data_IF_111270221254
#
_entry.id   IF_111270221254
#
_cell.length_a   1.000
_cell.length_b   1.000
_cell.length_c   1.000
_cell.angle_alpha   90.00
_cell.angle_beta   90.00
_cell.angle_gamma   90.00
#
_symmetry.space_group_name_H-M   'P 1'
#
loop_
_entity.id
_entity.type
_entity.pdbx_description
1 polymer ?
#
# COMPACT_ATOMS: atom_id res chain seq x y z
N UNK A 1 18.03 56.51 -9.00
CA UNK A 1 18.95 55.27 -10.04
C UNK A 1 19.18 54.45 -9.29
N UNK A 2 18.59 53.35 -9.99
CA UNK A 2 18.36 52.19 -10.14
C UNK A 2 17.94 51.11 -8.75
N UNK A 3 16.75 50.43 -8.57
CA UNK A 3 16.40 49.25 -9.06
C UNK A 3 17.20 48.07 -7.85
N UNK A 4 16.01 47.12 -7.67
CA UNK A 4 14.75 46.54 -8.33
C UNK A 4 13.62 45.50 -7.04
N UNK A 5 12.67 44.89 -7.63
CA UNK A 5 11.85 44.57 -7.13
C UNK A 5 11.60 43.14 -6.94
N UNK A 6 11.47 42.26 -6.13
CA UNK A 6 10.92 41.35 -6.37
C UNK A 6 9.93 40.23 -5.18
N UNK A 7 8.67 40.62 -5.16
CA UNK A 7 7.76 40.02 -4.56
C UNK A 7 6.94 39.59 -5.09
N UNK A 8 7.21 38.33 -5.06
CA UNK A 8 6.49 37.10 -5.36
C UNK A 8 5.12 36.47 -4.17
N UNK A 9 3.54 38.02 -4.70
CA UNK A 9 2.45 37.09 -4.04
C UNK A 9 2.17 36.50 -5.94
N UNK A 10 1.36 35.51 -5.69
CA UNK A 10 0.64 34.58 -6.24
C UNK A 10 0.11 32.83 -5.70
N UNK A 11 -0.88 32.61 -5.57
CA UNK A 11 -2.70 32.40 -5.96
C UNK A 11 -2.48 31.36 -5.39
N UNK A 12 -3.56 31.47 -4.42
CA UNK A 12 -4.44 30.26 -3.66
C UNK A 12 -5.50 30.10 -4.97
N UNK A 13 -5.45 29.02 -5.26
CA UNK A 13 -6.56 28.65 -6.58
C UNK A 13 -7.65 27.52 -5.33
N UNK A 14 -8.81 28.55 -4.71
CA UNK A 14 -9.71 28.21 -4.14
C UNK A 14 -10.47 27.15 -5.08
N UNK A 15 -9.95 26.02 -5.34
CA UNK A 15 -11.46 24.84 -5.81
C UNK A 15 -12.45 24.80 -5.05
N UNK A 16 -13.40 26.08 -5.44
CA UNK A 16 -15.24 25.68 -4.70
C UNK A 16 -15.34 24.96 -5.74
N UNK A 17 -15.92 23.22 -5.14
CA UNK A 17 -17.08 23.02 -5.72
C UNK A 17 -18.31 23.30 -5.39
N UNK A 18 -18.62 24.33 -6.29
CA UNK A 18 -19.62 24.84 -6.38
C UNK A 18 -20.88 23.89 -6.66
N UNK A 19 -21.90 23.57 -5.30
CA UNK A 19 -23.07 22.48 -5.59
C UNK A 19 -23.92 23.45 -6.50
N UNK A 20 -24.29 22.88 -7.64
CA UNK A 20 -25.39 23.73 -8.48
C UNK A 20 -26.55 23.25 -7.56
N UNK A 21 -26.98 24.35 -6.30
CA UNK A 21 -28.75 24.03 -5.91
C UNK A 21 -29.14 24.76 -7.22
N UNK A 22 -29.65 24.47 -8.20
CA UNK A 22 -30.71 25.21 -9.06
C UNK A 22 -31.94 25.56 -8.56
N UNK A 23 -31.69 26.76 -7.57
CA UNK A 23 -32.83 27.97 -7.79
C UNK A 23 -33.13 28.33 -8.54
N UNK A 24 -34.12 28.19 -9.49
CA UNK A 24 -34.20 28.97 -10.64
C UNK A 24 -35.34 30.40 -10.10
N UNK A 25 -34.83 31.37 -10.23
CA UNK A 25 -35.16 32.52 -9.35
C UNK A 25 -35.68 33.43 -11.00
N UNK A 26 -36.74 33.18 -11.59
CA UNK A 26 -37.19 33.92 -12.32
C UNK A 26 -37.39 35.87 -12.17
N UNK A 27 -35.87 36.22 -12.30
CA UNK A 27 -36.02 37.54 -12.34
C UNK A 27 -36.12 38.54 -13.92
N UNK A 28 -37.93 38.93 -13.80
CA UNK A 28 -38.09 39.42 -15.26
C UNK A 28 -37.33 40.98 -14.50
N UNK A 29 -36.85 41.59 -15.38
CA UNK A 29 -37.05 43.32 -16.35
C UNK A 29 -35.58 43.69 -16.67
N UNK A 30 -35.02 44.32 -17.91
CA UNK A 30 -34.27 45.40 -18.33
C UNK A 30 -33.29 44.79 -19.52
N UNK A 31 -33.92 45.01 -20.72
CA UNK A 31 -33.39 45.35 -21.75
C UNK A 31 -31.64 45.83 -22.09
N UNK A 32 -31.54 44.79 -22.40
CA UNK A 32 -30.26 45.54 -23.32
C UNK A 32 -30.01 44.62 -24.62
N UNK A 33 -30.31 44.70 -25.76
CA UNK A 33 -29.63 44.09 -27.05
C UNK A 33 -28.30 43.53 -27.01
N UNK A 34 -28.42 42.25 -27.53
CA UNK A 34 -27.25 41.51 -28.18
C UNK A 34 -27.23 39.77 -28.03
N UNK A 35 -28.10 39.11 -27.42
CA UNK A 35 -27.43 37.79 -27.09
C UNK A 35 -28.71 36.61 -27.68
N UNK A 36 -28.15 36.03 -28.34
CA UNK A 36 -28.51 34.79 -29.21
C UNK A 36 -28.36 33.89 -28.53
N UNK A 37 -29.53 33.80 -27.30
CA UNK A 37 -29.69 32.82 -26.01
C UNK A 37 -30.66 31.89 -26.81
N UNK A 38 -30.42 31.10 -27.26
CA UNK A 38 -31.41 30.51 -27.93
C UNK A 38 -31.70 28.86 -27.31
N UNK A 39 -33.23 28.33 -27.34
CA UNK A 39 -34.02 27.42 -26.77
C UNK A 39 -32.67 26.05 -27.11
N UNK A 40 -31.91 25.77 -27.61
CA UNK A 40 -30.49 25.07 -28.42
C UNK A 40 -29.48 25.20 -27.61
N UNK A 41 -29.18 26.44 -27.21
CA UNK A 41 -28.02 26.82 -26.29
C UNK A 41 -28.59 26.36 -24.94
N UNK A 42 -30.08 27.08 -23.89
CA UNK A 42 -30.30 26.25 -22.84
C UNK A 42 -30.35 25.03 -22.82
N UNK A 43 -30.59 24.16 -23.51
CA UNK A 43 -31.18 22.76 -23.91
C UNK A 43 -29.29 21.97 -24.23
N UNK A 44 -28.58 22.42 -24.51
CA UNK A 44 -27.11 21.92 -24.74
C UNK A 44 -26.20 22.09 -23.42
N UNK A 45 -27.06 23.32 -22.22
CA UNK A 45 -26.45 23.41 -21.44
C UNK A 45 -26.66 22.57 -20.25
N UNK A 46 -27.98 22.95 -20.27
CA UNK A 46 -28.70 21.97 -19.61
C UNK A 46 -28.14 20.55 -19.57
N UNK A 47 -28.43 20.06 -20.83
CA UNK A 47 -27.68 18.49 -21.22
C UNK A 47 -26.19 18.39 -20.66
N UNK A 48 -25.01 19.68 -20.50
CA UNK A 48 -23.75 19.88 -20.50
C UNK A 48 -23.83 19.56 -18.72
N UNK A 49 -24.87 20.22 -18.49
CA UNK A 49 -24.76 20.15 -16.94
C UNK A 49 -25.71 18.87 -16.24
N UNK A 50 -26.47 18.07 -17.17
CA UNK A 50 -26.97 16.93 -16.64
C UNK A 50 -26.09 15.72 -17.13
N UNK A 51 -25.15 16.27 -18.20
CA UNK A 51 -23.85 15.04 -18.54
C UNK A 51 -22.42 15.47 -18.18
N UNK A 52 -22.47 15.98 -16.44
CA UNK A 52 -21.32 16.15 -16.17
C UNK A 52 -21.29 14.93 -14.89
N UNK A 53 -21.12 13.68 -15.71
CA UNK A 53 -21.42 12.44 -15.01
C UNK A 53 -20.22 12.43 -13.89
N UNK A 54 -20.24 12.24 -12.64
CA UNK A 54 -19.89 12.30 -12.09
C UNK A 54 -18.72 11.28 -11.80
N UNK A 55 -17.05 11.33 -11.85
CA UNK A 55 -16.10 10.12 -11.83
C UNK A 55 -16.66 9.15 -10.83
N UNK A 56 -16.21 8.10 -11.40
CA UNK A 56 -16.13 6.79 -10.01
C UNK A 56 -16.28 7.38 -8.51
N UNK A 57 -14.44 8.27 -8.34
CA UNK A 57 -14.57 8.56 -7.11
C UNK A 57 -15.16 9.70 -6.51
N UNK A 58 -15.67 10.84 -7.61
CA UNK A 58 -16.33 11.77 -6.84
C UNK A 58 -18.07 11.17 -7.03
N UNK A 59 -18.47 10.21 -7.40
CA UNK A 59 -19.71 9.53 -7.60
C UNK A 59 -19.28 8.60 -5.62
N UNK A 60 -18.69 7.95 -5.38
CA UNK A 60 -17.94 7.42 -4.45
C UNK A 60 -18.55 8.58 -3.29
N UNK A 61 -17.38 8.87 -3.45
CA UNK A 61 -17.17 10.19 -2.59
C UNK A 61 -18.32 10.94 -2.00
N UNK A 62 -19.23 11.83 -2.79
CA UNK A 62 -20.41 12.11 -2.11
C UNK A 62 -21.70 11.47 -1.83
N UNK A 63 -21.76 10.18 -2.26
CA UNK A 63 -22.45 8.97 -1.74
C UNK A 63 -22.16 8.03 -0.24
N UNK A 64 -20.84 8.58 -0.09
CA UNK A 64 -20.62 7.72 1.38
C UNK A 64 -20.15 8.82 2.55
N UNK A 65 -20.86 9.61 3.31
CA UNK A 65 -20.65 10.51 4.28
C UNK A 65 -19.61 9.76 5.71
N UNK A 66 -18.99 8.64 5.78
CA UNK A 66 -18.57 8.39 6.64
C UNK A 66 -16.88 7.75 5.76
N UNK A 67 -16.53 7.98 4.42
CA UNK A 67 -15.89 8.05 3.60
C UNK A 67 -15.03 9.67 3.53
N UNK A 68 -16.33 10.68 3.44
CA UNK A 68 -15.70 12.17 3.74
C UNK A 68 -15.27 11.94 4.81
N UNK A 69 -16.06 11.72 6.17
CA UNK A 69 -15.68 11.93 7.42
C UNK A 69 -13.68 11.05 7.85
N UNK A 70 -13.43 10.07 6.52
CA UNK A 70 -12.41 9.61 6.95
C UNK A 70 -11.24 10.17 6.12
N UNK A 71 -11.69 10.28 4.84
CA UNK A 71 -10.74 11.11 4.09
C UNK A 71 -10.22 12.65 4.29
N UNK A 72 -11.33 13.29 4.54
CA UNK A 72 -11.36 14.99 4.58
C UNK A 72 -11.72 15.42 3.51
N UNK A 73 -11.21 16.98 3.32
CA UNK A 73 -11.82 17.43 1.90
C UNK A 73 -10.98 17.31 1.03
N UNK A 74 -10.48 16.88 -0.57
CA UNK A 74 -9.99 16.72 -1.59
C UNK A 74 -8.97 17.90 -1.54
N UNK A 75 -7.44 17.98 -1.31
CA UNK A 75 -6.93 18.09 -1.55
C UNK A 75 -6.15 19.28 -2.98
N UNK A 76 -6.34 18.25 -3.77
CA UNK A 76 -6.26 18.70 -5.55
C UNK A 76 -7.74 18.26 -6.39
N UNK A 77 -7.52 18.61 -7.41
CA UNK A 77 -8.35 17.49 -8.71
C UNK A 77 -8.03 16.43 -8.70
N UNK A 78 -8.77 16.01 -9.40
CA UNK A 78 -8.87 14.05 -10.15
C UNK A 78 -7.80 14.27 -11.20
N UNK A 79 -6.84 13.43 -10.91
CA UNK A 79 -5.97 12.94 -12.24
C UNK A 79 -6.33 11.40 -12.72
N UNK A 80 -6.33 12.12 -14.10
CA UNK A 80 -6.95 10.36 -15.25
C UNK A 80 -5.84 10.21 -16.10
N UNK A 81 -4.49 9.28 -15.35
CA UNK A 81 -3.55 9.15 -16.25
C UNK A 81 -3.61 7.17 -16.63
N UNK A 82 -2.99 7.29 -17.92
CA UNK A 82 -2.38 5.77 -18.00
C UNK A 82 -3.87 4.29 -17.60
N UNK A 83 -5.28 5.33 -17.66
CA UNK A 83 -6.63 4.13 -17.31
C UNK A 83 -6.54 4.09 -15.49
N UNK A 84 -5.94 5.24 -14.85
CA UNK A 84 -5.59 5.32 -13.30
C UNK A 84 -6.33 6.72 -13.23
N UNK A 85 -7.41 6.66 -12.79
CA UNK A 85 -8.05 7.80 -11.66
C UNK A 85 -7.82 8.33 -10.73
N UNK A 86 -6.85 9.40 -10.34
CA UNK A 86 -6.99 9.60 -8.34
C UNK A 86 -6.79 10.56 -8.03
N UNK A 87 -6.99 10.63 -6.67
CA UNK A 87 -7.40 11.66 -6.07
C UNK A 87 -6.85 11.69 -4.42
N UNK A 88 -5.91 12.95 -4.27
CA UNK A 88 -5.61 13.18 -2.64
C UNK A 88 -6.44 13.80 -1.84
N UNK A 89 -6.96 13.05 -0.52
CA UNK A 89 -7.37 13.92 0.13
C UNK A 89 -6.84 14.39 1.86
N UNK A 90 -7.42 15.45 2.16
CA UNK A 90 -6.10 15.66 3.34
C UNK A 90 -5.61 13.85 4.56
N UNK A 91 -6.45 13.43 5.01
CA UNK A 91 -6.19 12.07 5.26
C UNK A 91 -5.47 10.84 4.52
N UNK A 92 -5.80 10.79 3.29
CA UNK A 92 -5.68 9.62 2.29
C UNK A 92 -5.97 9.52 1.18
N UNK A 93 -5.57 8.74 -0.09
CA UNK A 93 -6.08 8.64 -1.54
C UNK A 93 -7.34 8.03 -1.34
N UNK A 94 -7.91 8.35 -2.88
CA UNK A 94 -8.25 7.51 -3.58
C UNK A 94 -8.62 7.19 -4.69
N UNK A 95 -8.00 5.83 -5.28
CA UNK A 95 -7.69 5.38 -6.80
C UNK A 95 -9.33 5.07 -7.55
N UNK A 96 -9.33 4.75 -9.11
CA UNK A 96 -10.32 3.75 -9.27
C UNK A 96 -9.45 3.40 -10.52
N UNK A 97 -9.43 2.01 -11.26
CA UNK A 97 -9.49 1.63 -12.36
C UNK A 97 -10.65 0.54 -13.03
N UNK A 98 -10.73 0.33 -13.91
CA UNK A 98 -11.80 -0.37 -14.19
C UNK A 98 -12.02 -1.98 -13.69
N UNK A 99 -10.19 -2.19 -13.71
CA UNK A 99 -9.94 -3.57 -13.02
C UNK A 99 -10.44 -3.62 -11.70
N UNK A 100 -10.56 -2.76 -10.61
CA UNK A 100 -10.04 -2.85 -9.29
C UNK A 100 -11.57 -2.08 -8.70
N UNK A 101 -11.61 -1.12 -9.75
CA UNK A 101 -12.41 -0.44 -8.88
C UNK A 101 -12.54 0.45 -7.97
N UNK A 102 -13.54 1.75 -7.51
CA UNK A 102 -12.72 2.42 -6.90
C UNK A 102 -12.30 2.23 -5.26
N UNK A 103 -11.25 2.60 -4.89
CA UNK A 103 -10.96 2.18 -3.74
C UNK A 103 -9.71 3.40 -2.51
N UNK A 104 -10.14 3.62 -1.57
CA UNK A 104 -8.73 4.10 -1.02
C UNK A 104 -7.95 3.87 0.79
N UNK A 105 -6.77 4.71 0.42
CA UNK A 105 -5.35 4.46 1.29
C UNK A 105 -5.99 5.71 2.27
N UNK A 106 -6.22 5.59 3.46
CA UNK A 106 -6.16 6.30 4.56
C UNK A 106 -4.62 6.18 5.98
N UNK A 107 -4.74 7.34 6.63
CA UNK A 107 -4.31 6.98 8.40
C UNK A 107 -2.80 6.66 7.73
N UNK A 108 -2.56 5.84 8.97
CA UNK A 108 -0.93 5.02 8.68
C UNK A 108 -0.32 4.56 7.71
N UNK A 109 -1.53 4.17 6.95
CA UNK A 109 -0.88 3.11 5.47
C UNK A 109 -0.93 3.95 4.53
N UNK A 110 -1.79 5.25 4.18
CA UNK A 110 -2.00 6.62 3.42
C UNK A 110 -0.11 6.99 3.81
N UNK A 111 0.08 7.50 4.73
CA UNK A 111 1.63 8.06 5.20
C UNK A 111 2.62 6.76 4.74
N UNK A 112 2.46 5.52 4.63
CA UNK A 112 3.28 4.54 4.20
C UNK A 112 3.50 4.62 2.29
N UNK A 113 2.12 4.64 2.31
CA UNK A 113 2.32 4.24 0.63
C UNK A 113 3.02 5.87 0.22
N UNK A 114 2.31 6.83 0.63
CA UNK A 114 3.05 8.31 0.23
C UNK A 114 4.52 8.03 0.31
N UNK A 115 5.03 7.90 1.15
CA UNK A 115 6.85 7.68 1.67
C UNK A 115 7.43 6.85 0.58
N UNK A 116 6.73 5.81 -0.23
CA UNK A 116 7.41 4.45 -0.96
C UNK A 116 6.93 5.08 -2.47
N UNK A 117 6.10 6.41 -2.47
CA UNK A 117 6.39 6.47 -3.96
C UNK A 117 4.56 6.07 -4.80
N UNK A 118 3.73 6.22 -3.89
CA UNK A 118 2.03 5.57 -4.21
C UNK A 118 1.96 4.43 -5.11
N UNK A 119 1.33 4.77 -6.36
CA UNK A 119 0.69 3.97 -7.05
C UNK A 119 1.71 3.64 -8.38
N UNK A 120 2.70 4.21 -8.09
CA UNK A 120 4.11 4.35 -9.22
C UNK A 120 5.02 3.00 -8.30
N UNK A 121 5.29 2.75 -7.01
CA UNK A 121 5.69 1.79 -6.76
C UNK A 121 4.59 0.64 -6.02
N UNK A 122 4.15 0.72 -5.48
CA UNK A 122 2.99 -0.65 -5.17
C UNK A 122 1.70 -0.60 -5.71
N UNK A 123 2.22 -0.51 -6.85
CA UNK A 123 0.75 -0.21 -7.53
C UNK A 123 -1.19 0.20 -7.36
N UNK A 124 -1.99 0.21 -8.07
CA UNK A 124 -3.42 0.91 -7.39
C UNK A 124 -4.29 0.29 -5.69
N UNK A 125 -4.54 0.55 -5.21
CA UNK A 125 -4.94 -0.43 -3.99
C UNK A 125 -6.49 -1.40 -5.02
N UNK A 126 -6.47 -2.29 -4.10
CA UNK A 126 -7.84 -3.29 -4.51
C UNK A 126 -8.71 -3.80 -3.32
N UNK A 127 -7.83 -3.38 -2.06
CA UNK A 127 -9.15 -2.83 -1.34
C UNK A 127 -9.48 -1.48 -0.71
N UNK A 128 -10.24 -1.35 -0.12
CA UNK A 128 -10.69 -0.06 1.04
C UNK A 128 -9.46 -0.32 2.56
N UNK A 129 -8.69 0.44 2.96
CA UNK A 129 -8.19 0.08 4.42
C UNK A 129 -9.40 -1.15 5.37
N UNK A 130 -8.74 -2.19 5.33
CA UNK A 130 -9.80 -3.12 5.95
C UNK A 130 -9.00 -3.19 8.13
N UNK A 131 -9.69 -3.70 8.15
CA UNK A 131 -9.40 -4.22 9.90
C UNK A 131 -9.31 -5.72 9.31
N UNK A 132 -8.05 -6.29 10.17
CA UNK A 132 -7.63 -7.21 9.80
C UNK A 132 -8.51 -8.71 10.63
N UNK A 133 -8.43 -9.56 9.86
CA UNK A 133 -9.70 -10.71 10.27
C UNK A 133 -8.69 -11.29 11.80
N UNK A 134 -8.08 -10.71 12.34
CA UNK A 134 -7.55 -11.19 14.04
C UNK A 134 -8.17 -9.77 14.87
N UNK A 135 -8.32 -8.66 14.18
CA UNK A 135 -9.12 -7.80 15.17
C UNK A 135 -7.63 -6.77 15.39
N UNK A 136 -6.60 -7.11 15.31
CA UNK A 136 -5.42 -6.13 15.97
C UNK A 136 -4.81 -4.95 14.87
N UNK A 137 -4.91 -5.12 13.93
CA UNK A 137 -4.39 -4.22 12.94
C UNK A 137 -5.47 -3.86 11.57
N UNK A 138 -4.75 -3.23 10.85
CA UNK A 138 -5.18 -2.91 9.60
C UNK A 138 -4.23 -3.18 8.25
N UNK A 139 -5.40 -3.12 6.99
CA UNK A 139 -4.18 -3.13 5.58
C UNK A 139 -4.78 -2.66 4.41
N UNK A 140 -4.12 -2.34 3.51
CA UNK A 140 -4.54 -3.03 2.18
C UNK A 140 -4.18 -3.43 1.47
N UNK A 141 -4.41 -4.17 0.18
CA UNK A 141 -4.24 -4.74 -0.55
C UNK A 141 -3.69 -3.76 -2.41
N UNK A 142 -2.67 -4.10 -3.16
CA UNK A 142 -1.96 -3.32 -4.27
C UNK A 142 -2.22 -4.31 -4.74
N UNK A 143 -2.21 -3.75 -6.37
CA UNK A 143 -2.13 -4.80 -7.84
C UNK A 143 -0.43 -4.78 -7.16
N UNK A 144 -0.01 -4.01 -7.50
CA UNK A 144 1.81 -4.49 -7.21
C UNK A 144 2.21 -3.79 -8.71
N UNK A 145 3.74 -3.89 -9.05
CA UNK A 145 3.92 -3.40 -10.89
C UNK A 145 4.93 -4.21 -10.50
N UNK A 146 5.63 -4.28 -11.99
CA UNK A 146 6.18 -5.24 -12.37
C UNK A 146 7.91 -5.51 -11.91
N UNK A 147 8.30 -4.29 -10.67
CA UNK A 147 9.55 -4.29 -10.11
C UNK A 147 9.25 -4.90 -8.86
N UNK A 148 8.14 -5.08 -8.20
CA UNK A 148 7.71 -5.68 -6.87
C UNK A 148 6.72 -6.66 -7.06
N UNK A 149 6.24 -7.12 -7.59
CA UNK A 149 4.78 -8.12 -8.02
C UNK A 149 3.89 -7.53 -7.41
N UNK A 150 2.99 -8.49 -6.78
CA UNK A 150 1.96 -8.02 -5.68
C UNK A 150 1.87 -7.33 -4.64
N UNK A 151 1.52 -6.50 -3.61
CA UNK A 151 2.13 -5.92 -2.51
C UNK A 151 0.72 -5.57 -1.64
N UNK A 152 1.57 -5.27 0.16
CA UNK A 152 0.00 -5.43 0.87
C UNK A 152 1.03 -4.23 1.75
N UNK A 153 0.10 -3.08 2.63
CA UNK A 153 0.78 -2.98 3.51
C UNK A 153 -0.50 -3.01 4.66
N UNK A 154 0.78 -3.49 5.63
CA UNK A 154 -0.23 -4.09 7.19
C UNK A 154 0.02 -3.11 8.60
N UNK A 155 -0.59 -2.45 8.92
CA UNK A 155 -0.58 -2.12 10.11
C UNK A 155 -0.82 -2.36 11.10
N UNK A 156 -0.06 -2.35 12.65
CA UNK A 156 -0.40 -2.63 14.11
C UNK A 156 0.50 -1.72 14.77
N UNK A 157 -0.11 -1.37 15.75
CA UNK A 157 0.26 -0.38 16.73
C UNK A 157 1.64 -0.69 17.58
N UNK A 158 2.19 -1.96 17.35
CA UNK A 158 3.57 -2.30 17.35
C UNK A 158 4.61 -2.26 16.49
N UNK A 159 3.85 -2.49 15.60
CA UNK A 159 5.19 -2.57 13.73
C UNK A 159 4.97 -1.41 13.08
N UNK A 160 3.91 -0.42 13.67
CA UNK A 160 3.87 0.28 12.27
C UNK A 160 3.64 0.17 11.45
N UNK A 161 3.15 0.74 9.56
CA UNK A 161 2.73 0.83 8.52
C UNK A 161 4.02 -0.03 7.99
N UNK A 162 3.65 -1.12 7.49
CA UNK A 162 4.81 -1.77 7.06
C UNK A 162 4.30 -2.54 5.40
N UNK A 163 5.64 -2.37 4.50
CA UNK A 163 4.99 -2.93 3.40
C UNK A 163 5.79 -4.04 3.05
N UNK A 164 4.53 -5.26 2.02
CA UNK A 164 5.07 -6.52 2.25
C UNK A 164 4.90 -6.91 0.49
N UNK A 165 5.82 -6.97 -0.15
CA UNK A 165 5.68 -7.14 -1.69
C UNK A 165 6.50 -8.46 -2.14
N UNK A 166 5.72 -8.98 -3.46
CA UNK A 166 6.86 -10.14 -4.04
C UNK A 166 6.50 -11.43 -3.43
N UNK A 167 7.64 -12.08 -3.67
CA UNK A 167 7.49 -13.67 -3.32
C UNK A 167 7.60 -13.82 -1.54
N UNK A 168 8.18 -12.81 -1.02
CA UNK A 168 7.62 -12.83 0.82
C UNK A 168 6.13 -12.60 0.64
N UNK A 169 5.44 -11.83 0.41
CA UNK A 169 4.05 -11.69 0.89
C UNK A 169 3.47 -12.92 0.08
N UNK A 170 3.65 -13.22 -0.88
CA UNK A 170 2.69 -14.34 -1.40
C UNK A 170 3.10 -15.38 -0.49
N UNK A 171 4.17 -16.15 0.17
CA UNK A 171 4.79 -17.07 1.06
C UNK A 171 3.82 -16.71 1.91
N UNK A 172 3.89 -15.50 2.43
CA UNK A 172 2.87 -14.86 3.84
C UNK A 172 1.72 -15.12 3.12
N UNK A 173 0.61 -15.11 2.12
CA UNK A 173 -0.44 -15.10 1.82
C UNK A 173 -1.03 -16.33 2.18
N UNK A 174 -0.41 -17.34 1.33
CA UNK A 174 -0.01 -18.83 1.38
C UNK A 174 -0.21 -19.79 3.11
N UNK A 175 0.35 -19.05 3.66
CA UNK A 175 0.76 -19.38 5.22
C UNK A 175 -0.45 -18.57 5.77
N UNK A 176 -1.08 -17.72 5.51
CA UNK A 176 -2.20 -17.27 6.43
C UNK A 176 -2.37 -16.23 6.59
N UNK A 177 -1.50 -14.79 6.42
CA UNK A 177 -1.33 -13.89 6.20
C UNK A 177 -0.94 -13.88 7.74
N UNK A 178 -1.42 -12.52 8.94
CA UNK A 178 -1.34 -12.11 10.29
C UNK A 178 -1.64 -13.49 10.96
N UNK A 179 -3.16 -14.20 10.58
CA UNK A 179 -3.63 -15.07 11.34
C UNK A 179 -2.44 -16.74 10.96
N UNK A 180 -1.22 -16.43 10.28
CA UNK A 180 -0.23 -17.73 10.11
C UNK A 180 0.45 -17.72 11.00
N UNK A 181 1.75 -18.41 10.93
CA UNK A 181 2.84 -18.75 11.63
C UNK A 181 3.89 -17.44 11.65
N UNK A 182 4.01 -16.76 10.46
CA UNK A 182 4.42 -15.62 10.56
C UNK A 182 4.31 -14.51 11.35
N UNK A 183 2.84 -14.17 11.28
CA UNK A 183 2.18 -13.10 12.20
C UNK A 183 2.46 -11.89 11.37
N UNK A 184 2.70 -10.82 12.40
CA UNK A 184 2.59 -9.74 11.29
C UNK A 184 3.96 -9.47 10.68
N UNK A 185 4.14 -8.20 9.94
CA UNK A 185 5.16 -8.20 9.47
C UNK A 185 5.96 -7.28 10.31
N UNK A 186 7.14 -7.01 10.71
CA UNK A 186 7.90 -6.13 11.50
C UNK A 186 9.02 -5.68 10.60
N UNK A 187 9.14 -5.85 9.22
CA UNK A 187 10.02 -4.91 8.42
C UNK A 187 9.02 -4.51 7.00
N UNK A 188 9.42 -3.88 5.99
CA UNK A 188 9.38 -3.49 4.94
C UNK A 188 10.13 -4.50 4.00
N UNK A 189 9.38 -5.35 3.30
CA UNK A 189 10.47 -6.08 1.83
C UNK A 189 10.92 -5.18 1.61
N UNK A 190 12.34 -5.89 1.86
CA UNK A 190 13.77 -5.17 1.10
C UNK A 190 14.98 -6.11 0.04
N UNK A 191 15.14 -5.47 -0.71
CA UNK A 191 16.24 -6.24 -1.61
C UNK A 191 17.33 -6.71 -0.17
N UNK A 192 18.09 -7.82 -0.42
CA UNK A 192 19.37 -8.56 0.21
C UNK A 192 20.44 -7.45 -0.22
N UNK A 193 21.28 -6.75 0.84
CA UNK A 193 22.22 -5.87 0.73
C UNK A 193 23.59 -6.32 -0.98
N UNK A 194 23.43 -7.80 -1.43
CA UNK A 194 24.14 -8.61 -2.52
C UNK A 194 23.14 -8.03 -3.73
N UNK A 195 21.66 -7.59 -3.83
CA UNK A 195 20.67 -7.46 -4.90
C UNK A 195 20.42 -8.89 -5.33
N UNK A 196 20.76 -10.13 -4.69
CA UNK A 196 20.50 -11.65 -5.04
C UNK A 196 18.77 -12.22 -4.43
N UNK A 197 18.25 -11.22 -4.06
CA UNK A 197 16.86 -11.95 -3.47
C UNK A 197 16.17 -10.67 -2.55
N UNK A 198 15.21 -10.97 -1.82
CA UNK A 198 14.82 -9.90 -0.82
C UNK A 198 13.90 -10.75 0.02
N UNK A 199 13.90 -10.06 1.05
CA UNK A 199 13.60 -10.24 2.62
C UNK A 199 12.56 -9.26 3.15
N UNK A 200 11.76 -10.18 3.76
CA UNK A 200 10.44 -9.59 4.96
C UNK A 200 10.99 -10.30 6.52
N UNK A 201 11.24 -9.31 7.57
CA UNK A 201 11.25 -9.73 8.88
C UNK A 201 9.62 -9.55 9.56
N UNK A 202 9.40 -10.35 10.48
CA UNK A 202 8.03 -10.99 10.73
C UNK A 202 7.76 -11.05 12.20
N UNK A 203 7.21 -11.39 13.19
CA UNK A 203 6.90 -11.46 14.55
C UNK A 203 7.04 -12.23 14.85
N UNK A 204 6.95 -13.34 14.17
CA UNK A 204 6.14 -15.03 14.26
C UNK A 204 5.53 -14.73 15.59
N UNK A 205 4.60 -15.84 15.31
CA UNK A 205 3.09 -16.03 15.98
C UNK A 205 3.46 -16.53 17.51
N UNK A 206 5.13 -17.46 17.87
CA UNK A 206 5.44 -17.72 19.03
C UNK A 206 6.09 -16.36 19.55
N UNK A 207 6.72 -15.08 18.95
CA UNK A 207 7.20 -13.88 19.38
C UNK A 207 8.67 -14.15 19.60
N UNK A 208 9.25 -15.11 18.79
CA UNK A 208 10.29 -15.49 18.69
C UNK A 208 11.34 -14.58 17.21
N UNK A 209 10.70 -14.08 16.45
CA UNK A 209 10.89 -13.62 15.45
C UNK A 209 11.05 -14.60 14.22
N UNK A 210 10.48 -14.15 13.06
CA UNK A 210 10.22 -14.86 11.67
C UNK A 210 11.04 -14.05 10.46
N UNK A 211 11.32 -14.69 9.43
CA UNK A 211 11.71 -14.26 8.33
C UNK A 211 11.54 -14.82 7.11
N UNK A 212 11.17 -14.54 6.00
CA UNK A 212 10.79 -14.96 4.75
C UNK A 212 12.24 -14.49 3.72
N UNK A 213 12.87 -14.90 3.30
CA UNK A 213 13.79 -14.91 2.14
C UNK A 213 13.73 -15.84 0.85
N UNK A 214 13.75 -14.40 -0.05
CA UNK A 214 13.65 -15.27 -1.46
C UNK A 214 14.96 -15.08 -1.99
N UNK A 215 15.93 -15.96 -2.98
CA UNK A 215 16.22 -15.73 -3.88
C UNK A 215 16.07 -16.65 -5.28
N UNK A 216 16.46 -16.17 -6.82
CA UNK A 216 15.69 -17.02 -7.89
C UNK A 216 16.28 -18.35 -7.54
N UNK A 217 17.55 -18.75 -7.12
CA UNK A 217 17.93 -20.29 -6.82
C UNK A 217 17.13 -20.79 -5.82
N UNK A 218 16.51 -20.72 -4.97
CA UNK A 218 16.48 -21.04 -3.68
C UNK A 218 14.43 -20.87 -3.93
N UNK A 219 14.21 -20.07 -3.94
CA UNK A 219 12.76 -19.80 -3.69
C UNK A 219 12.32 -19.32 -2.47
N UNK A 220 11.39 -19.11 -2.32
CA UNK A 220 10.76 -18.63 -0.85
C UNK A 220 10.96 -19.19 0.27
N UNK A 221 11.28 -19.07 1.28
CA UNK A 221 11.64 -20.12 2.49
C UNK A 221 11.38 -19.11 3.78
N UNK A 222 10.80 -19.55 4.77
CA UNK A 222 11.05 -19.33 6.64
C UNK A 222 11.99 -19.51 7.02
N UNK A 223 12.94 -18.89 8.03
CA UNK A 223 13.68 -19.25 8.76
C UNK A 223 13.12 -18.67 10.41
N UNK A 224 12.78 -19.38 11.18
CA UNK A 224 12.27 -18.78 12.80
C UNK A 224 13.01 -18.66 13.76
N UNK A 225 12.59 -18.45 14.82
CA UNK A 225 13.19 -18.85 16.35
C UNK A 225 14.57 -18.75 16.65
N UNK A 226 15.08 -19.02 16.89
CA UNK A 226 16.36 -19.55 17.50
C UNK A 226 17.38 -19.84 16.47
N UNK A 227 17.08 -20.92 15.35
CA UNK A 227 17.42 -20.88 14.31
C UNK A 227 17.72 -19.42 13.37
N UNK A 228 17.01 -18.72 13.19
CA UNK A 228 17.02 -17.59 12.92
C UNK A 228 18.12 -16.45 13.01
N UNK A 229 18.08 -16.67 14.72
CA UNK A 229 18.60 -15.38 15.23
C UNK A 229 20.51 -16.33 15.31
N UNK A 230 20.85 -17.38 15.58
CA UNK A 230 22.18 -18.27 14.77
C UNK A 230 22.42 -17.71 13.17
N UNK A 231 21.74 -17.43 12.44
CA UNK A 231 21.62 -17.66 11.48
C UNK A 231 22.11 -15.94 10.43
N UNK A 232 21.43 -15.32 11.29
CA UNK A 232 21.30 -13.55 11.00
C UNK A 232 22.73 -12.74 12.14
N UNK A 233 23.40 -13.60 12.59
CA UNK A 233 23.98 -13.62 14.10
C UNK A 233 25.45 -14.17 12.54
N UNK A 234 25.21 -15.40 12.35
CA UNK A 234 26.25 -15.13 10.93
C UNK A 234 26.51 -14.51 9.86
N UNK A 235 25.81 -13.70 9.49
CA UNK A 235 25.52 -12.50 8.32
C UNK A 235 24.64 -13.14 7.47
N UNK A 236 23.44 -13.73 7.86
CA UNK A 236 22.45 -14.34 7.01
C UNK A 236 22.59 -14.89 5.97
N UNK A 237 22.05 -14.79 4.76
CA UNK A 237 22.62 -14.98 3.15
C UNK A 237 23.96 -14.51 2.86
N UNK A 238 24.93 -13.43 3.84
CA UNK A 238 26.08 -13.51 3.21
C UNK A 238 26.62 -14.38 3.78
N UNK A 239 26.56 -15.46 4.87
CA UNK A 239 27.25 -16.15 6.14
C UNK A 239 27.59 -17.19 5.10
N UNK A 240 28.47 -17.90 5.35
CA UNK A 240 29.39 -19.04 4.88
C UNK A 240 27.95 -20.39 4.29
N UNK A 241 27.01 -20.21 4.86
CA UNK A 241 25.61 -21.11 4.61
C UNK A 241 25.01 -20.43 3.69
N UNK A 242 24.40 -19.35 3.32
CA UNK A 242 24.12 -18.25 2.18
C UNK A 242 22.53 -18.16 2.33
N UNK A 243 21.48 -18.40 1.15
CA UNK A 243 20.52 -18.92 1.01
C UNK A 243 19.90 -19.83 1.76
N UNK A 244 18.29 -19.95 2.41
CA UNK A 244 17.87 -21.06 3.07
C UNK A 244 16.97 -22.11 2.19
N UNK A 245 17.28 -22.86 1.74
CA UNK A 245 16.64 -23.75 1.08
C UNK A 245 15.89 -24.56 1.15
N UNK A 246 15.33 -24.58 2.32
CA UNK A 246 14.11 -25.37 3.00
C UNK A 246 13.51 -24.49 4.42
N UNK A 247 11.89 -24.68 4.70
CA UNK A 247 11.78 -24.06 5.79
C UNK A 247 12.09 -24.89 7.07
N UNK A 248 11.83 -24.52 8.22
CA UNK A 248 12.25 -25.28 9.47
C UNK A 248 10.86 -26.55 9.46
N UNK A 249 11.86 -27.51 9.52
CA UNK A 249 10.96 -28.99 9.94
C UNK A 249 11.35 -29.49 11.23
N UNK A 250 10.99 -31.08 11.04
CA UNK A 250 11.13 -31.32 12.72
C UNK A 250 12.27 -32.06 12.14
N UNK A 251 12.56 -32.78 13.51
CA UNK A 251 13.69 -33.50 13.41
C UNK A 251 13.88 -34.33 15.16
N UNK A 252 14.09 -35.61 15.48
CA UNK A 252 14.51 -36.84 16.15
C UNK A 252 14.48 -35.62 17.45
N UNK A 253 15.69 -34.74 17.67
CA UNK A 253 16.62 -33.81 18.88
C UNK A 253 15.72 -32.73 18.76
N UNK A 254 15.08 -31.95 17.88
CA UNK A 254 14.21 -31.06 17.89
C UNK A 254 14.04 -30.55 16.62
N UNK A 255 14.49 -29.32 15.60
CA UNK A 255 14.19 -28.62 14.32
C UNK A 255 15.65 -28.40 13.48
N UNK A 256 15.43 -28.42 12.24
CA UNK A 256 16.46 -28.14 11.02
C UNK A 256 15.96 -27.48 9.95
N UNK A 257 16.41 -26.12 9.53
CA UNK A 257 16.67 -25.47 8.67
C UNK A 257 17.77 -26.10 7.59
N UNK A 258 17.71 -26.14 6.61
CA UNK A 258 18.98 -25.98 5.50
C UNK A 258 18.86 -25.08 4.58
N UNK A 259 20.09 -24.77 4.18
CA UNK A 259 20.86 -23.35 4.19
C UNK A 259 21.56 -23.85 2.30
N UNK A 260 21.72 -22.96 1.37
CA UNK A 260 23.12 -23.39 0.16
C UNK A 260 24.06 -24.34 0.93
N UNK A 261 24.70 -24.47 1.99
CA UNK A 261 26.44 -24.77 1.96
C UNK A 261 25.95 -25.74 3.40
N UNK A 262 24.99 -25.74 3.72
CA UNK A 262 25.36 -26.03 5.56
C UNK A 262 23.35 -26.40 5.79
N UNK A 263 23.34 -26.66 7.25
CA UNK A 263 21.91 -26.21 7.79
C UNK A 263 22.39 -25.74 9.19
N UNK A 264 20.90 -25.37 10.09
CA UNK A 264 21.33 -24.92 11.37
C UNK A 264 20.02 -26.18 12.49
N UNK A 265 20.56 -26.80 12.87
CA UNK A 265 19.51 -27.74 13.98
C UNK A 265 19.31 -26.66 15.59
N UNK A 266 18.43 -27.09 15.55
CA UNK A 266 17.96 -26.43 16.74
C UNK A 266 17.75 -27.66 17.83
N UNK A 267 18.02 -27.85 18.83
CA UNK A 267 17.59 -28.83 20.23
C UNK A 267 16.84 -28.25 21.12
N UNK A 268 15.86 -28.99 21.36
CA UNK A 268 14.80 -28.92 21.70
C UNK A 268 14.47 -28.96 23.36
N UNK A 269 15.56 -29.84 23.92
CA UNK A 269 16.36 -29.55 25.21
C UNK A 269 17.05 -28.76 25.92
N UNK A 270 17.56 -28.14 25.03
CA UNK A 270 19.11 -27.23 25.42
C UNK A 270 18.14 -25.89 25.09
N UNK A 271 16.97 -25.48 24.07
CA UNK A 271 16.98 -24.56 23.05
C UNK A 271 18.13 -24.14 22.46
N UNK A 272 19.25 -24.86 22.02
CA UNK A 272 20.18 -24.57 21.39
C UNK A 272 20.68 -24.55 19.83
N UNK A 273 20.77 -23.72 19.25
CA UNK A 273 20.77 -23.51 17.69
C UNK A 273 22.27 -23.89 17.39
N UNK A 274 22.77 -24.52 16.15
CA UNK A 274 24.31 -24.95 15.64
C UNK A 274 24.26 -25.50 14.40
N UNK A 275 25.12 -24.73 13.83
CA UNK A 275 25.24 -24.57 12.48
C UNK A 275 26.03 -25.64 11.70
N UNK A 276 26.08 -26.28 10.90
CA UNK A 276 26.80 -27.21 10.34
C UNK A 276 26.98 -27.08 8.97
N UNK A 277 28.14 -27.25 8.07
CA UNK A 277 28.33 -27.24 6.97
C UNK A 277 28.22 -28.43 6.62
N UNK A 278 27.82 -29.02 4.84
CA UNK A 278 27.89 -29.80 4.55
C UNK A 278 29.23 -30.77 3.88
#
# INVERSE_FOLDING_TARGET
MFSGNGSIFRRAVAAAATLLAATLSLGLSGTASGDVDTPRERQRAQQRASSAEFTPIEHRYWNDPKLRETLGHPVDTEYHVDGISYQQFQNGWMYHTDDTGTHEVHGAIAARYTEVGTHETYGVPTTDELTTPDGKGRYNHFVGTDAIGVASIYWTPDTGAQGVWGPPRQFWAKHGYERGFLDYPTSTTTDTPGGKGVYTHFRGADHLGASVYWSESTGPHSVQGTIRDLWLELGAEKSWLGFPTSNEYDIEIGRRSDFQNGYITWNSKTGKAEAHRY
#
